data_IF_855714000739
#
_entry.id   IF_855714000739
#
_cell.length_a   1.000
_cell.length_b   1.000
_cell.length_c   1.000
_cell.angle_alpha   90.00
_cell.angle_beta   90.00
_cell.angle_gamma   90.00
#
_symmetry.space_group_name_H-M   'P 1'
#
loop_
_entity.id
_entity.type
_entity.pdbx_description
1 polymer ?
#
# COMPACT_ATOMS: atom_id res chain seq x y z
N UNK A 1 -19.56 12.48 -13.88
CA UNK A 1 -18.37 11.99 -13.57
C UNK A 1 -19.44 10.91 -12.55
N UNK A 2 -18.93 9.39 -13.45
CA UNK A 2 -20.06 8.22 -13.03
C UNK A 2 -18.94 8.09 -11.84
N UNK A 3 -19.23 7.97 -10.21
CA UNK A 3 -18.83 7.52 -8.97
C UNK A 3 -18.27 5.91 -9.26
N UNK A 4 -17.06 6.00 -10.00
CA UNK A 4 -16.36 4.26 -9.01
C UNK A 4 -17.13 3.18 -7.99
N UNK A 5 -17.13 2.38 -8.65
CA UNK A 5 -17.41 1.81 -7.13
C UNK A 5 -16.15 1.54 -6.52
N UNK A 6 -16.11 1.48 -4.87
CA UNK A 6 -14.76 1.11 -3.98
C UNK A 6 -14.22 -0.20 -4.48
N UNK A 7 -14.60 -1.22 -5.02
CA UNK A 7 -14.42 -2.10 -5.22
C UNK A 7 -13.09 -2.12 -6.68
N UNK A 8 -13.69 -1.31 -7.83
CA UNK A 8 -13.03 0.09 -8.67
C UNK A 8 -11.58 -0.04 -8.24
N UNK A 9 -11.43 0.97 -7.47
CA UNK A 9 -10.77 1.88 -6.82
C UNK A 9 -9.64 0.63 -5.82
N UNK A 10 -10.01 -0.57 -5.30
CA UNK A 10 -9.37 -0.89 -4.62
C UNK A 10 -8.65 -1.97 -5.72
N UNK A 11 -9.33 -2.60 -6.63
CA UNK A 11 -8.63 -2.96 -7.87
C UNK A 11 -7.43 -2.29 -9.05
N UNK A 12 -7.94 -1.15 -8.85
CA UNK A 12 -6.92 -0.27 -9.32
C UNK A 12 -5.41 0.03 -8.61
N UNK A 13 -5.75 -0.20 -7.47
CA UNK A 13 -4.89 0.26 -6.03
C UNK A 13 -3.73 -1.12 -6.05
N UNK A 14 -4.24 -2.45 -6.33
CA UNK A 14 -3.69 -3.40 -6.15
C UNK A 14 -2.72 -3.45 -7.44
N UNK A 15 -3.29 -3.35 -8.28
CA UNK A 15 -2.44 -3.63 -10.16
C UNK A 15 -1.30 -2.37 -9.85
N UNK A 16 -1.35 -1.08 -9.43
CA UNK A 16 -0.03 -0.37 -9.08
C UNK A 16 0.55 -0.35 -7.84
N UNK A 17 -0.06 -1.16 -6.66
CA UNK A 17 0.84 -2.16 -6.27
C UNK A 17 1.63 -3.24 -6.33
N UNK A 18 1.13 -3.71 -7.12
CA UNK A 18 1.77 -4.97 -7.56
C UNK A 18 2.48 -4.71 -9.03
N UNK A 19 2.87 -3.55 -9.51
CA UNK A 19 3.70 -3.09 -10.34
C UNK A 19 4.91 -2.15 -9.75
N UNK A 20 4.81 -1.45 -8.53
CA UNK A 20 5.31 -0.76 -8.17
C UNK A 20 6.62 -1.91 -6.72
N UNK A 21 6.01 -2.54 -6.11
CA UNK A 21 6.74 -4.29 -5.74
C UNK A 21 6.69 -4.95 -6.28
N UNK A 22 7.10 -5.09 -7.53
CA UNK A 22 7.42 -6.40 -8.73
C UNK A 22 8.26 -7.68 -7.92
N UNK A 23 8.24 -7.90 -6.86
CA UNK A 23 8.70 -8.48 -6.06
C UNK A 23 7.87 -8.85 -4.46
N UNK A 24 6.67 -8.30 -4.43
CA UNK A 24 5.78 -8.65 -3.10
C UNK A 24 5.09 -10.30 -3.53
N UNK A 25 5.60 -11.15 -2.43
CA UNK A 25 4.93 -12.28 -2.33
C UNK A 25 3.16 -11.85 -2.78
N UNK A 26 2.94 -13.04 -3.25
CA UNK A 26 1.79 -13.22 -3.83
C UNK A 26 0.54 -13.35 -2.86
N UNK A 27 0.89 -13.15 -1.48
CA UNK A 27 0.06 -13.20 -0.22
C UNK A 27 -0.23 -11.80 -0.35
N UNK A 28 -1.22 -11.46 -0.25
CA UNK A 28 -2.25 -10.47 -0.17
C UNK A 28 -3.65 -11.02 0.79
N UNK A 29 -4.04 -10.08 1.48
CA UNK A 29 -5.21 -9.65 2.23
C UNK A 29 -5.86 -8.61 1.79
N UNK A 30 -7.05 -8.72 0.62
CA UNK A 30 -8.18 -7.52 0.76
C UNK A 30 -9.57 -7.76 1.78
N UNK A 31 -9.42 -6.55 2.16
CA UNK A 31 -10.57 -6.43 2.63
C UNK A 31 -11.31 -5.22 2.46
N UNK A 32 -12.54 -5.50 2.06
CA UNK A 32 -13.40 -3.97 1.45
C UNK A 32 -14.42 -3.70 2.57
N UNK A 33 -14.53 -2.58 2.78
CA UNK A 33 -15.80 -2.32 3.57
C UNK A 33 -16.69 -1.05 3.25
N UNK A 34 -17.54 -1.33 2.72
CA UNK A 34 -18.86 -0.64 2.27
C UNK A 34 -19.66 -0.05 3.27
N UNK A 35 -19.47 1.35 4.03
CA UNK A 35 -20.43 2.04 4.41
C UNK A 35 -21.50 3.09 4.06
N UNK A 36 -21.00 3.49 2.95
CA UNK A 36 -21.95 4.02 2.01
C UNK A 36 -21.46 4.03 0.09
N UNK A 37 -22.23 4.18 -0.81
CA UNK A 37 -22.06 4.33 -2.11
C UNK A 37 -20.68 5.67 -2.23
N UNK A 38 -20.61 6.74 -1.23
CA UNK A 38 -19.88 8.07 -1.47
C UNK A 38 -19.00 7.97 -0.38
N UNK A 39 -18.87 7.00 0.67
CA UNK A 39 -17.69 6.69 1.87
C UNK A 39 -17.42 5.41 1.85
N UNK A 40 -17.04 4.63 0.81
CA UNK A 40 -16.16 3.52 0.77
C UNK A 40 -14.92 3.87 1.51
N UNK A 41 -14.63 2.05 2.49
CA UNK A 41 -13.34 2.01 2.68
C UNK A 41 -12.82 0.99 2.52
N UNK A 42 -11.25 0.72 2.17
CA UNK A 42 -11.24 -0.75 2.33
C UNK A 42 -9.13 -0.51 2.83
N UNK A 43 -9.04 -1.96 2.94
CA UNK A 43 -7.70 -2.49 3.78
C UNK A 43 -7.29 -3.51 3.33
N UNK A 44 -5.65 -3.67 2.75
CA UNK A 44 -4.99 -4.53 1.86
C UNK A 44 -4.06 -4.48 2.44
N UNK A 45 -3.64 -5.70 3.46
CA UNK A 45 -2.87 -6.46 3.86
C UNK A 45 -1.44 -7.18 2.89
N UNK A 46 -0.40 -7.10 2.94
CA UNK A 46 0.59 -7.55 2.02
C UNK A 46 2.06 -7.52 2.36
N UNK A 47 2.83 -8.46 1.95
CA UNK A 47 4.51 -8.66 2.34
C UNK A 47 5.06 -7.96 1.58
N UNK A 48 5.78 -6.75 2.06
CA UNK A 48 6.99 -6.42 1.49
C UNK A 48 8.30 -6.92 1.81
N UNK A 49 9.28 -7.08 0.99
CA UNK A 49 10.08 -7.09 0.55
C UNK A 49 10.78 -8.82 1.58
N UNK A 50 9.97 -9.24 1.84
CA UNK A 50 9.69 -10.66 2.62
C UNK A 50 10.21 -10.38 4.37
N UNK A 51 10.33 -9.06 4.39
CA UNK A 51 10.29 -8.58 5.77
C UNK A 51 9.12 -7.45 6.85
N UNK A 52 8.21 -7.03 6.12
CA UNK A 52 7.29 -6.47 6.98
C UNK A 52 6.18 -6.66 6.02
N UNK A 53 5.15 -6.95 6.99
CA UNK A 53 3.91 -7.04 6.73
C UNK A 53 3.40 -5.69 6.79
N UNK A 54 2.88 -5.35 5.50
CA UNK A 54 2.27 -4.33 5.37
C UNK A 54 1.03 -3.97 5.20
N UNK A 55 0.26 -3.11 5.86
CA UNK A 55 -1.53 -2.60 5.97
C UNK A 55 -1.56 -1.11 5.11
N UNK A 56 -2.25 -1.39 4.36
CA UNK A 56 -2.46 -0.11 3.23
C UNK A 56 -3.85 0.45 3.80
N UNK A 57 -4.73 1.80 3.97
CA UNK A 57 -5.93 1.85 4.29
C UNK A 57 -6.51 2.95 3.34
N UNK A 58 -7.64 2.72 2.70
CA UNK A 58 -8.35 4.08 2.02
C UNK A 58 -9.59 3.91 3.03
N UNK A 59 -9.85 5.41 2.73
CA UNK A 59 -10.75 6.30 3.82
C UNK A 59 -11.28 7.58 2.97
N UNK A 60 -12.36 7.65 2.31
CA UNK A 60 -13.02 8.40 1.79
C UNK A 60 -11.69 9.64 0.53
N UNK A 61 -11.01 8.84 0.36
CA UNK A 61 -10.10 9.65 -0.65
C UNK A 61 -8.52 9.63 0.05
N UNK A 62 -8.55 9.26 0.94
CA UNK A 62 -7.22 9.44 2.31
C UNK A 62 -6.44 7.89 1.94
N UNK A 63 -5.22 8.21 2.12
CA UNK A 63 -4.18 7.02 2.01
C UNK A 63 -3.25 6.97 2.82
N UNK A 64 -3.69 5.85 3.72
CA UNK A 64 -2.40 5.58 4.80
C UNK A 64 -1.96 4.44 4.50
N UNK A 65 -0.40 4.26 5.19
CA UNK A 65 0.41 3.05 5.41
C UNK A 65 0.93 2.71 6.44
N UNK A 66 0.93 1.23 7.03
CA UNK A 66 1.80 1.16 8.19
C UNK A 66 2.12 -0.26 8.36
N UNK A 67 3.50 -0.60 8.60
CA UNK A 67 3.81 -1.60 8.92
C UNK A 67 2.99 -2.29 10.35
N UNK A 68 2.38 -4.13 10.49
CA UNK A 68 2.09 -4.27 11.43
C UNK A 68 3.19 -5.25 12.02
N UNK A 69 3.18 -4.95 13.43
CA UNK A 69 3.93 -5.70 14.16
C UNK A 69 2.84 -5.73 15.67
N UNK A 70 2.77 -7.48 15.54
CA UNK A 70 1.52 -7.78 16.59
C UNK A 70 0.45 -7.46 16.05
N UNK A 71 0.10 -6.87 17.79
CA UNK A 71 -0.91 -5.83 17.63
C UNK A 71 -0.92 -4.48 17.68
N UNK A 72 0.46 -4.09 17.04
CA UNK A 72 0.30 -2.31 16.99
C UNK A 72 0.92 -2.40 15.41
N UNK A 73 0.76 -1.03 15.04
CA UNK A 73 0.50 -0.16 13.99
C UNK A 73 1.66 0.21 13.99
N UNK A 74 3.19 0.35 12.86
CA UNK A 74 4.24 1.38 13.04
C UNK A 74 3.81 2.29 11.60
N UNK A 75 3.20 3.66 11.48
CA UNK A 75 2.50 4.25 10.65
C UNK A 75 4.13 4.54 9.63
N UNK A 76 3.85 4.85 8.13
CA UNK A 76 4.81 4.64 7.44
C UNK A 76 4.80 6.19 7.16
N UNK A 77 5.19 6.91 7.22
CA UNK A 77 4.86 8.86 6.74
C UNK A 77 5.00 8.96 4.83
N UNK A 78 4.31 9.27 4.67
CA UNK A 78 4.53 9.53 2.86
C UNK A 78 4.12 10.80 3.15
N UNK A 79 4.75 11.12 1.86
CA UNK A 79 4.29 12.91 1.56
C UNK A 79 3.51 13.07 0.82
N UNK A 80 2.95 12.18 0.04
CA UNK A 80 1.09 12.34 -0.56
C UNK A 80 0.34 11.30 0.21
N UNK A 81 -0.92 12.34 0.58
CA UNK A 81 -1.61 11.49 1.33
C UNK A 81 -3.43 11.57 0.37
N UNK A 82 -3.40 12.06 -0.80
CA UNK A 82 -4.44 12.86 -1.72
C UNK A 82 -4.45 12.20 -2.63
N UNK A 83 -5.62 12.10 -3.31
CA UNK A 83 -6.11 10.98 -4.36
C UNK A 83 -6.76 12.15 -5.73
N UNK A 84 -5.70 12.47 -6.01
CA UNK A 84 -5.26 12.65 -7.87
C UNK A 84 -4.80 11.56 -8.60
N UNK A 85 -5.19 11.00 -9.33
CA UNK A 85 -4.91 9.50 -10.30
C UNK A 85 -3.32 9.34 -10.22
N UNK A 86 -2.60 10.77 -10.45
CA UNK A 86 -1.04 11.24 -11.01
C UNK A 86 -0.26 10.88 -9.51
N UNK A 87 -0.92 10.64 -8.13
CA UNK A 87 -0.07 10.81 -7.09
C UNK A 87 -0.31 9.13 -6.33
N UNK A 88 -0.34 8.16 -6.96
CA UNK A 88 -0.33 6.94 -6.29
C UNK A 88 0.91 6.28 -6.60
N UNK A 89 1.43 5.98 -7.76
CA UNK A 89 2.82 5.86 -8.00
C UNK A 89 3.83 6.41 -6.98
N UNK A 90 3.88 7.87 -6.83
CA UNK A 90 4.61 8.67 -6.13
C UNK A 90 4.56 8.16 -4.86
N UNK A 91 2.94 7.73 -4.27
CA UNK A 91 2.79 7.68 -3.13
C UNK A 91 3.91 6.01 -2.86
N UNK A 92 4.02 4.85 -3.90
CA UNK A 92 4.00 4.16 -3.77
C UNK A 92 5.73 3.78 -3.74
N UNK A 93 6.13 5.02 -4.43
CA UNK A 93 7.87 4.86 -4.15
C UNK A 93 8.23 5.99 -3.02
N UNK A 94 7.44 6.47 -2.40
CA UNK A 94 7.74 7.32 -0.76
C UNK A 94 7.50 5.97 -0.19
N UNK A 95 6.50 4.91 -0.22
CA UNK A 95 6.40 3.83 0.46
C UNK A 95 7.73 3.10 0.65
N UNK A 96 8.48 2.91 -0.86
CA UNK A 96 9.22 1.39 -0.94
C UNK A 96 10.67 2.73 -0.62
N UNK A 97 10.83 3.92 -0.76
CA UNK A 97 12.12 4.52 0.38
C UNK A 97 12.13 4.10 1.85
N UNK A 98 11.16 4.47 2.37
CA UNK A 98 10.61 4.13 4.09
C UNK A 98 11.11 2.97 3.85
N UNK A 99 10.48 1.73 3.17
CA UNK A 99 11.21 0.26 3.57
C UNK A 99 12.28 0.12 3.41
N UNK A 100 13.03 0.56 2.44
CA UNK A 100 14.38 0.33 2.08
C UNK A 100 15.03 1.04 3.20
N UNK A 101 14.85 2.15 3.44
CA UNK A 101 15.46 3.09 4.45
C UNK A 101 15.94 2.45 5.98
N UNK A 102 14.74 0.92 5.91
CA UNK A 102 14.86 0.39 7.25
C UNK A 102 15.36 -1.02 7.07
N UNK A 103 15.73 -1.55 5.80
CA UNK A 103 16.76 -2.59 5.67
C UNK A 103 18.14 -2.74 4.85
N UNK A 104 18.72 -3.51 5.80
CA UNK A 104 20.30 -2.69 5.20
C UNK A 104 20.82 -3.79 3.89
N UNK A 105 21.65 -2.36 3.30
CA UNK A 105 22.02 -2.87 1.76
C UNK A 105 22.17 -4.21 1.30
N UNK A 106 23.38 -5.01 2.34
CA UNK A 106 23.36 -6.40 2.21
C UNK A 106 21.91 -6.99 1.85
N UNK A 107 20.58 -7.19 2.60
CA UNK A 107 20.15 -8.08 2.26
C UNK A 107 19.32 -7.59 1.11
N UNK A 108 19.50 -6.07 0.47
CA UNK A 108 18.37 -5.78 -0.49
C UNK A 108 19.13 -6.12 -1.57
N UNK A 109 20.71 -6.31 -1.47
CA UNK A 109 21.46 -6.68 -2.82
C UNK A 109 21.33 -8.48 -2.72
N UNK A 110 21.41 -8.92 -1.70
CA UNK A 110 21.45 -10.75 -1.74
C UNK A 110 20.39 -11.24 -2.19
N UNK A 111 19.02 -10.65 -2.00
CA UNK A 111 17.69 -10.63 -2.48
C UNK A 111 17.15 -10.01 -4.04
N UNK A 112 18.02 -9.67 -4.53
CA UNK A 112 18.03 -8.67 -6.03
C UNK A 112 16.55 -8.02 -5.64
N UNK A 113 16.55 -6.92 -5.02
CA UNK A 113 15.81 -5.56 -4.74
C UNK A 113 16.69 -4.51 -4.81
N UNK A 114 17.21 -4.23 -4.94
CA UNK A 114 18.24 -3.32 -5.52
C UNK A 114 19.44 -3.80 -6.36
#
# INVERSE_FOLDING_TARGET
MQSKEIRDIADDVMLELETAFEKIGKDYILEIYEESIQHGRFQIEFNAYNYYICVMTYDGGIFGCSIKQGSSYLNLDSKSIWFEKIELSSFFCDLKDELELRIPDKYLISKEYR
#
